data_IF_521264614733
#
_entry.id   IF_521264614733
#
_cell.length_a   1.000
_cell.length_b   1.000
_cell.length_c   1.000
_cell.angle_alpha   90.00
_cell.angle_beta   90.00
_cell.angle_gamma   90.00
#
_symmetry.space_group_name_H-M   'P 1'
#
loop_
_entity.id
_entity.type
_entity.pdbx_description
1 polymer ?
#
# COMPACT_ATOMS: atom_id res chain seq x y z
N UNK A 1 -14.86 63.74 7.35
CA UNK A 1 -13.96 63.57 8.15
C UNK A 1 -13.74 61.79 8.20
N UNK A 2 -12.52 61.81 7.15
CA UNK A 2 -11.99 60.18 7.09
C UNK A 2 -11.46 60.18 8.70
N UNK A 3 -11.93 58.86 9.85
CA UNK A 3 -11.69 58.90 10.92
C UNK A 3 -10.26 58.02 10.82
N UNK A 4 -8.92 58.46 11.23
CA UNK A 4 -8.05 57.66 10.87
C UNK A 4 -7.63 56.41 11.35
N UNK A 5 -8.55 56.58 12.50
CA UNK A 5 -8.35 55.28 13.24
C UNK A 5 -9.30 53.80 12.60
N UNK A 6 -10.25 53.87 11.44
CA UNK A 6 -11.20 52.94 10.92
C UNK A 6 -10.13 53.02 10.06
N UNK A 7 -9.43 53.51 9.21
CA UNK A 7 -8.24 53.46 8.06
C UNK A 7 -7.59 52.34 8.65
N UNK A 8 -7.22 52.57 9.51
CA UNK A 8 -5.91 51.91 10.36
C UNK A 8 -6.17 50.32 10.75
N UNK A 9 -7.49 50.14 11.12
CA UNK A 9 -8.38 48.91 11.65
C UNK A 9 -8.17 48.15 10.28
N UNK A 10 -8.89 48.99 9.09
CA UNK A 10 -9.20 48.22 7.76
C UNK A 10 -8.15 47.41 6.96
N UNK A 11 -7.12 48.65 7.26
CA UNK A 11 -5.41 48.07 6.70
C UNK A 11 -5.39 46.76 7.59
N UNK A 12 -5.41 46.42 8.96
CA UNK A 12 -4.99 45.23 9.68
C UNK A 12 -5.64 44.51 9.53
N UNK A 13 -6.89 44.11 9.21
CA UNK A 13 -7.95 43.44 9.01
C UNK A 13 -8.27 43.03 7.34
N UNK A 14 -7.23 44.28 6.88
CA UNK A 14 -6.94 43.81 4.92
C UNK A 14 -5.73 42.39 5.00
N UNK A 15 -4.60 42.96 5.45
CA UNK A 15 -3.36 41.92 5.64
C UNK A 15 -3.59 40.64 6.55
N UNK A 16 -4.39 40.68 7.33
CA UNK A 16 -5.14 39.86 8.26
C UNK A 16 -5.63 38.26 7.48
N UNK A 17 -6.95 39.20 6.39
CA UNK A 17 -7.18 38.20 5.65
C UNK A 17 -6.63 37.86 4.26
N UNK A 18 -5.36 38.25 4.07
CA UNK A 18 -4.77 37.93 2.61
C UNK A 18 -3.72 37.20 3.29
N UNK A 19 -3.16 37.21 4.78
CA UNK A 19 -2.69 36.06 5.22
C UNK A 19 -3.33 34.48 5.85
N UNK A 20 -4.42 34.84 5.62
CA UNK A 20 -5.35 33.73 5.95
C UNK A 20 -5.65 32.68 4.75
N UNK A 21 -5.85 33.94 3.39
CA UNK A 21 -6.38 33.29 2.48
C UNK A 21 -4.73 32.77 1.70
N UNK A 22 -3.56 33.16 1.89
CA UNK A 22 -2.69 32.44 1.69
C UNK A 22 -2.02 31.10 2.36
N UNK A 23 -1.86 31.39 3.58
CA UNK A 23 -1.80 30.13 4.57
C UNK A 23 -3.04 29.17 3.72
N UNK A 24 -4.37 28.88 3.53
CA UNK A 24 -5.44 28.16 2.90
C UNK A 24 -4.75 27.62 1.55
N UNK A 25 -4.13 28.81 0.95
CA UNK A 25 -3.87 28.25 -0.49
C UNK A 25 -2.50 27.47 -0.40
N UNK A 26 -1.71 27.41 0.49
CA UNK A 26 -0.52 26.81 0.90
C UNK A 26 -0.76 25.57 1.23
N UNK A 27 -1.77 25.28 2.50
CA UNK A 27 -2.12 23.94 2.69
C UNK A 27 -2.66 23.04 1.84
N UNK A 28 -3.78 23.77 1.14
CA UNK A 28 -4.20 23.16 0.12
C UNK A 28 -2.87 22.68 -1.20
N UNK A 29 -2.24 23.43 -1.62
CA UNK A 29 -1.42 22.92 -3.15
C UNK A 29 0.13 22.29 -2.04
N UNK A 30 0.34 22.48 -0.88
CA UNK A 30 1.23 21.08 -0.84
C UNK A 30 0.55 20.69 0.54
N UNK A 31 -0.88 19.92 -0.03
CA UNK A 31 -1.73 18.48 1.23
C UNK A 31 -0.57 17.33 0.78
N UNK A 32 0.10 16.82 1.43
CA UNK A 32 0.81 15.63 1.14
C UNK A 32 -0.63 14.43 0.20
N UNK A 33 -0.02 13.65 -0.37
CA UNK A 33 -1.21 12.92 -0.76
C UNK A 33 -1.59 11.69 -0.12
N UNK A 34 -1.67 11.88 0.91
CA UNK A 34 -2.28 11.60 2.21
C UNK A 34 -3.93 11.15 2.17
N UNK A 35 -4.28 12.24 1.34
CA UNK A 35 -6.13 12.45 1.84
C UNK A 35 -6.51 12.14 0.08
N UNK A 36 -6.20 11.23 -0.59
CA UNK A 36 -7.12 10.85 -1.65
C UNK A 36 -8.45 10.40 -1.35
N UNK A 37 -9.31 10.26 -2.15
CA UNK A 37 -10.70 9.46 -1.70
C UNK A 37 -10.54 8.20 -1.90
N UNK A 38 -9.65 7.94 -2.53
CA UNK A 38 -8.91 6.50 -2.61
C UNK A 38 -8.54 5.34 -1.95
N UNK A 39 -8.06 6.94 -0.90
CA UNK A 39 -7.72 5.93 0.58
C UNK A 39 -8.60 5.42 1.27
N UNK A 40 -9.65 6.01 1.58
CA UNK A 40 -10.76 5.38 2.11
C UNK A 40 -11.42 3.97 1.47
N UNK A 41 -11.89 4.14 -0.02
CA UNK A 41 -11.90 3.42 -0.72
C UNK A 41 -10.86 1.91 -0.82
N UNK A 42 -9.49 2.11 -0.70
CA UNK A 42 -8.28 1.62 -0.58
C UNK A 42 -8.66 0.70 0.84
N UNK A 43 -8.95 1.43 1.92
CA UNK A 43 -9.15 1.13 3.34
C UNK A 43 -10.28 -0.43 3.00
N UNK A 44 -11.47 0.48 2.47
CA UNK A 44 -12.32 -0.43 3.09
C UNK A 44 -12.69 -1.82 1.91
N UNK A 45 -11.58 -1.56 0.48
CA UNK A 45 -11.21 -2.68 -0.05
C UNK A 45 -10.12 -3.82 0.49
N UNK A 46 -9.16 -3.13 1.37
CA UNK A 46 -8.23 -3.64 2.41
C UNK A 46 -8.95 -4.47 3.35
N UNK A 47 -10.11 -3.69 4.33
CA UNK A 47 -11.50 -4.88 5.15
C UNK A 47 -11.94 -5.75 4.38
N UNK A 48 -12.58 -5.60 3.46
CA UNK A 48 -13.66 -6.01 2.64
C UNK A 48 -12.77 -7.53 2.05
N UNK A 49 -11.10 -7.15 1.84
CA UNK A 49 -10.27 -8.14 0.90
C UNK A 49 -10.22 -8.93 2.39
N UNK A 50 -9.87 -8.06 3.58
CA UNK A 50 -9.50 -9.05 4.87
C UNK A 50 -10.67 -10.39 5.03
N UNK A 51 -11.75 -9.35 5.16
CA UNK A 51 -13.21 -10.01 5.70
C UNK A 51 -13.34 -11.21 4.60
N UNK A 52 -13.57 -11.34 3.59
CA UNK A 52 -13.93 -12.23 2.16
C UNK A 52 -12.29 -12.93 2.61
N UNK A 53 -10.97 -13.15 2.94
CA UNK A 53 -10.04 -13.87 2.94
C UNK A 53 -10.71 -14.45 4.19
N UNK A 54 -10.93 -13.40 5.32
CA UNK A 54 -11.43 -14.85 6.43
C UNK A 54 -13.16 -15.52 6.54
N UNK A 55 -13.76 -15.44 5.89
CA UNK A 55 -14.32 -16.42 5.29
C UNK A 55 -14.05 -17.23 4.34
N UNK A 56 -12.94 -17.54 3.62
CA UNK A 56 -12.42 -18.58 2.98
C UNK A 56 -11.65 -19.11 3.90
N UNK A 57 -11.81 -19.19 4.92
CA UNK A 57 -10.98 -20.22 6.37
C UNK A 57 -10.85 -21.75 6.07
N UNK A 58 -12.29 -21.58 4.63
CA UNK A 58 -13.05 -23.24 4.07
C UNK A 58 -11.72 -23.79 3.69
N UNK A 59 -10.94 -22.89 2.44
CA UNK A 59 -10.43 -23.63 1.94
C UNK A 59 -8.86 -24.38 2.09
N UNK A 60 -8.77 -24.08 3.72
CA UNK A 60 -7.24 -24.95 4.41
C UNK A 60 -6.25 -24.48 3.75
N UNK A 61 -5.95 -23.18 2.74
CA UNK A 61 -5.03 -23.32 2.33
C UNK A 61 -3.69 -22.62 2.88
N UNK A 62 -2.32 -22.97 2.63
CA UNK A 62 -1.52 -22.28 3.92
C UNK A 62 -0.28 -21.86 2.65
N UNK A 63 0.28 -20.36 3.21
CA UNK A 63 0.98 -20.07 2.10
C UNK A 63 2.30 -19.28 3.24
N UNK A 64 3.50 -19.07 2.45
CA UNK A 64 4.52 -18.28 2.84
C UNK A 64 5.42 -17.90 1.96
N UNK A 65 5.18 -16.57 2.50
CA UNK A 65 6.43 -15.89 1.13
C UNK A 65 7.62 -15.58 2.41
N UNK A 66 8.48 -16.20 1.55
CA UNK A 66 10.53 -15.94 2.35
C UNK A 66 10.71 -14.83 1.52
N UNK A 67 11.04 -13.60 1.89
CA UNK A 67 12.09 -12.51 1.86
C UNK A 67 13.14 -12.45 2.05
N UNK A 68 14.22 -12.37 1.69
CA UNK A 68 16.01 -12.02 1.89
C UNK A 68 15.62 -11.26 3.39
N UNK A 69 16.62 -11.48 4.06
CA UNK A 69 16.92 -11.41 5.51
C UNK A 69 17.02 -9.92 5.65
N UNK A 70 17.84 -9.38 4.38
CA UNK A 70 17.94 -7.55 4.33
C UNK A 70 17.27 -7.09 2.71
N UNK A 71 16.13 -6.10 3.30
CA UNK A 71 15.85 -5.66 1.99
C UNK A 71 16.37 -4.20 1.54
N UNK A 72 17.22 -4.14 0.42
CA UNK A 72 17.55 -2.62 0.21
C UNK A 72 17.01 -2.04 -0.60
N UNK A 73 16.89 -0.60 -0.96
CA UNK A 73 16.15 0.16 -1.91
C UNK A 73 16.72 -0.19 -2.79
N UNK A 74 16.57 0.12 -4.55
CA UNK A 74 16.23 -0.12 -5.65
C UNK A 74 17.14 -1.53 -6.20
N UNK A 75 17.56 -2.51 -4.69
CA UNK A 75 17.97 -3.64 -5.42
C UNK A 75 17.08 -5.09 -5.94
N UNK A 76 17.23 -4.93 -6.69
CA UNK A 76 16.39 -6.37 -7.42
C UNK A 76 16.84 -7.81 -7.03
N UNK A 77 15.66 -8.20 -5.69
CA UNK A 77 15.97 -9.07 -4.97
C UNK A 77 15.01 -10.43 -4.99
N UNK A 78 15.40 -11.47 -4.73
CA UNK A 78 14.67 -12.39 -5.00
C UNK A 78 13.71 -12.86 -3.88
N UNK A 79 12.07 -13.49 -4.43
CA UNK A 79 11.17 -13.93 -3.04
C UNK A 79 10.36 -14.86 -3.34
N UNK A 80 10.02 -15.80 -2.90
CA UNK A 80 10.01 -17.03 -3.20
C UNK A 80 8.65 -17.38 -2.44
N UNK A 81 7.30 -17.74 -2.96
CA UNK A 81 6.17 -17.77 -2.47
C UNK A 81 5.64 -19.45 -2.47
N UNK A 82 5.60 -20.04 -1.61
CA UNK A 82 5.36 -21.49 -1.12
C UNK A 82 3.69 -21.71 -1.22
N UNK A 83 2.89 -22.14 -1.48
CA UNK A 83 1.32 -22.75 -1.46
C UNK A 83 1.12 -23.83 -0.88
N UNK A 84 0.84 -24.20 -0.29
CA UNK A 84 -0.01 -25.56 -0.22
C UNK A 84 -1.58 -25.79 0.52
N UNK A 85 -1.83 -26.71 -0.33
CA UNK A 85 -3.69 -27.01 0.10
C UNK A 85 -3.53 -27.84 1.59
N UNK A 86 -5.02 -28.12 1.76
CA UNK A 86 -4.88 -29.11 3.24
C UNK A 86 -4.29 -29.94 3.26
N UNK A 87 -3.54 -30.41 4.08
CA UNK A 87 -2.50 -31.92 4.28
C UNK A 87 -1.21 -31.48 3.45
N UNK A 88 -0.84 -30.27 3.47
CA UNK A 88 0.41 -30.05 2.76
C UNK A 88 -0.09 -30.63 1.09
N UNK A 89 -1.16 -30.93 0.62
CA UNK A 89 -1.33 -31.22 -0.61
C UNK A 89 -0.49 -30.41 -1.66
N UNK A 90 0.17 -30.26 -2.74
CA UNK A 90 0.59 -29.29 -3.70
C UNK A 90 -0.50 -28.84 -4.55
N UNK A 91 -1.22 -27.77 -4.45
CA UNK A 91 -1.69 -27.23 -5.73
C UNK A 91 -1.16 -26.13 -6.41
N UNK A 92 -1.40 -25.91 -7.40
CA UNK A 92 -0.80 -25.43 -8.14
C UNK A 92 -1.63 -24.06 -8.98
N UNK A 93 -1.73 -22.66 -8.11
CA UNK A 93 -2.70 -21.40 -8.50
C UNK A 93 -2.42 -21.38 -9.82
N UNK A 94 -3.19 -20.74 -10.44
CA UNK A 94 -3.25 -20.27 -11.82
C UNK A 94 -2.77 -18.64 -11.74
N UNK A 95 -2.63 -18.00 -10.91
CA UNK A 95 -2.08 -16.43 -10.74
C UNK A 95 -1.87 -16.70 -9.43
N UNK A 96 -0.81 -15.86 -9.10
CA UNK A 96 0.14 -15.14 -7.83
C UNK A 96 0.70 -13.81 -7.81
N UNK A 97 0.26 -13.03 -7.42
CA UNK A 97 0.60 -11.19 -7.60
C UNK A 97 0.75 -10.94 -6.06
N UNK A 98 1.67 -10.13 -5.90
CA UNK A 98 2.17 -9.51 -5.00
C UNK A 98 1.89 -8.00 -5.21
N UNK A 99 1.01 -7.48 -4.42
CA UNK A 99 0.94 -6.14 -3.93
C UNK A 99 1.16 -5.48 -2.91
N UNK A 100 2.51 -4.77 -3.01
CA UNK A 100 2.91 -4.09 -2.14
C UNK A 100 2.75 -2.53 -1.81
N UNK A 101 2.31 -1.73 -0.98
CA UNK A 101 1.41 -0.56 -0.14
C UNK A 101 2.18 -0.10 0.83
N UNK A 102 2.99 1.00 0.04
CA UNK A 102 3.47 2.27 1.22
C UNK A 102 2.44 2.64 1.93
N UNK A 103 2.51 2.91 3.26
CA UNK A 103 1.53 3.76 3.98
C UNK A 103 1.58 5.04 4.34
N UNK A 104 3.03 5.33 3.95
CA UNK A 104 3.37 6.83 3.80
C UNK A 104 3.24 7.64 2.55
N UNK A 105 3.39 6.85 1.33
CA UNK A 105 3.27 7.20 0.59
C UNK A 105 2.95 6.39 -0.85
N UNK A 106 0.82 6.57 -1.35
CA UNK A 106 0.63 5.62 -1.88
C UNK A 106 1.16 5.69 -3.37
N UNK A 107 1.88 6.79 -3.94
CA UNK A 107 1.59 7.17 -5.39
C UNK A 107 3.00 5.74 -5.60
N UNK A 108 3.61 5.50 -4.63
CA UNK A 108 5.24 4.22 -4.70
C UNK A 108 4.21 3.15 -5.15
N UNK A 109 2.85 2.54 -4.22
CA UNK A 109 2.25 1.55 -4.51
C UNK A 109 2.60 0.60 -6.11
N UNK A 110 3.30 -0.65 -5.88
CA UNK A 110 2.97 -1.49 -6.80
C UNK A 110 2.90 -2.97 -7.19
N UNK A 111 2.44 -3.66 -7.88
CA UNK A 111 1.91 -4.90 -8.19
C UNK A 111 3.29 -5.59 -8.73
N UNK A 112 3.21 -6.68 -8.88
CA UNK A 112 4.55 -7.93 -9.36
C UNK A 112 4.01 -9.62 -9.31
N UNK A 113 3.83 -9.66 -10.81
CA UNK A 113 3.36 -11.27 -10.55
C UNK A 113 4.28 -12.15 -10.09
N UNK A 114 4.31 -12.99 -9.68
CA UNK A 114 5.12 -14.39 -9.40
C UNK A 114 5.08 -15.38 -10.93
N UNK A 115 6.30 -15.76 -11.40
CA UNK A 115 6.28 -17.09 -11.83
C UNK A 115 6.16 -18.17 -11.39
N UNK A 116 5.80 -19.09 -12.10
CA UNK A 116 5.40 -20.60 -11.26
C UNK A 116 6.91 -21.56 -11.67
N UNK A 117 7.80 -21.75 -10.92
CA UNK A 117 8.77 -22.37 -11.01
C UNK A 117 8.39 -24.10 -11.29
N UNK A 118 8.01 -24.15 -10.19
CA UNK A 118 7.23 -25.72 -9.75
C UNK A 118 6.14 -25.93 -9.00
N UNK A 119 4.81 -26.81 -9.38
CA UNK A 119 3.80 -26.78 -8.70
C UNK A 119 4.04 -25.95 -7.07
N UNK A 120 3.12 -25.15 -6.49
CA UNK A 120 2.76 -24.81 -5.38
C UNK A 120 4.28 -24.06 -5.11
N UNK A 121 5.25 -23.52 -6.45
CA UNK A 121 6.67 -22.68 -5.72
C UNK A 121 6.66 -21.83 -6.85
N UNK A 122 6.23 -20.59 -6.46
CA UNK A 122 6.42 -19.32 -7.56
C UNK A 122 7.94 -18.37 -6.89
N UNK A 123 7.82 -17.97 -7.84
CA UNK A 123 9.36 -16.83 -7.58
C UNK A 123 8.99 -15.75 -8.50
N UNK A 124 9.64 -14.56 -7.98
CA UNK A 124 9.46 -13.00 -8.33
C UNK A 124 10.90 -12.16 -8.05
N UNK A 125 11.54 -11.24 -8.74
CA UNK A 125 12.75 -10.78 -8.45
C UNK A 125 11.75 -9.38 -8.34
N UNK A 126 12.02 -8.45 -7.19
CA UNK A 126 11.70 -7.19 -6.57
C UNK A 126 12.50 -6.23 -6.40
N UNK A 127 12.22 -5.24 -6.84
CA UNK A 127 13.34 -4.28 -6.04
C UNK A 127 12.14 -2.98 -5.69
N UNK A 128 12.44 -2.53 -4.45
CA UNK A 128 11.60 -1.50 -3.37
C UNK A 128 11.77 -0.34 -3.90
N UNK A 129 11.31 0.31 -4.61
CA UNK A 129 11.86 1.85 -5.32
C UNK A 129 12.12 3.25 -3.65
N UNK A 130 11.33 2.73 -2.62
CA UNK A 130 11.41 3.64 -1.66
C UNK A 130 12.05 2.80 -0.17
N UNK A 131 13.10 3.55 0.79
CA UNK A 131 13.08 2.85 1.85
C UNK A 131 11.94 3.10 3.24
N UNK A 132 11.62 2.25 4.05
CA UNK A 132 10.78 2.76 5.12
C UNK A 132 9.68 0.81 5.03
N UNK A 133 8.52 0.85 5.71
CA UNK A 133 7.98 0.23 5.72
C UNK A 133 6.95 -0.07 4.79
N UNK A 134 7.10 -1.52 4.76
CA UNK A 134 6.01 -1.44 3.32
C UNK A 134 4.87 -2.92 3.89
N UNK A 135 3.33 -2.62 3.19
CA UNK A 135 2.85 -3.66 3.82
C UNK A 135 2.15 -4.42 2.56
N UNK A 136 3.00 -5.79 2.26
CA UNK A 136 2.94 -6.23 1.37
C UNK A 136 2.08 -7.58 1.67
N UNK A 137 0.83 -7.56 0.03
CA UNK A 137 -0.56 -8.73 0.01
C UNK A 137 0.22 -9.75 -1.15
N UNK A 138 0.19 -11.28 -0.70
CA UNK A 138 0.04 -12.29 -1.79
C UNK A 138 -1.15 -12.36 -2.09
N UNK A 139 -1.53 -12.39 -3.20
CA UNK A 139 -2.76 -12.72 -3.72
C UNK A 139 -2.61 -13.95 -4.42
N UNK A 140 -3.17 -15.37 -3.98
CA UNK A 140 -3.17 -16.46 -4.59
C UNK A 140 -4.12 -16.66 -4.89
N UNK A 141 -4.60 -16.85 -6.52
CA UNK A 141 -6.20 -17.44 -6.98
C UNK A 141 -5.62 -18.84 -7.87
N UNK A 142 -6.82 -19.29 -7.72
CA UNK A 142 -7.18 -21.18 -8.10
C UNK A 142 -8.61 -20.81 -8.71
N UNK A 143 -9.30 -20.53 -10.14
CA UNK A 143 -10.48 -20.63 -10.36
C UNK A 143 -10.86 -19.48 -9.75
N UNK A 144 -12.22 -19.96 -9.08
CA UNK A 144 -12.76 -18.75 -8.29
C UNK A 144 -12.26 -18.86 -6.28
N UNK A 145 -11.33 -19.47 -6.18
CA UNK A 145 -10.84 -19.36 -4.86
C UNK A 145 -9.75 -18.45 -4.98
N UNK A 146 -9.43 -17.59 -3.96
CA UNK A 146 -8.88 -16.68 -3.56
C UNK A 146 -7.85 -16.99 -1.65
N UNK A 147 -6.61 -16.62 -1.72
CA UNK A 147 -6.19 -16.69 -0.78
C UNK A 147 -4.89 -15.60 -0.40
N UNK A 148 -5.30 -14.95 0.37
CA UNK A 148 -4.18 -14.19 0.88
C UNK A 148 -3.26 -14.11 2.12
N UNK A 149 -2.20 -14.14 1.41
CA UNK A 149 -0.84 -13.78 2.58
C UNK A 149 -0.32 -12.40 2.85
N UNK A 150 -0.71 -11.63 3.94
CA UNK A 150 0.20 -10.21 4.52
C UNK A 150 1.45 -10.29 4.78
N UNK A 151 2.47 -9.26 4.86
CA UNK A 151 3.32 -9.93 5.34
C UNK A 151 3.81 -8.20 5.20
N UNK A 152 4.15 -7.62 6.69
CA UNK A 152 5.41 -6.49 6.93
C UNK A 152 6.55 -6.26 6.43
N UNK A 153 7.00 -5.98 5.61
CA UNK A 153 8.59 -5.69 5.05
C UNK A 153 9.16 -4.54 5.50
N UNK A 154 10.15 -4.59 5.79
CA UNK A 154 11.34 -3.01 6.37
C UNK A 154 12.20 -3.33 4.97
N UNK A 155 12.32 -2.03 4.19
CA UNK A 155 13.66 -1.92 3.47
C UNK A 155 14.60 -0.71 3.77
N UNK A 156 15.87 -1.29 3.70
CA UNK A 156 17.28 -0.54 4.23
C UNK A 156 17.28 0.77 3.42
N UNK A 157 18.12 1.62 3.57
CA UNK A 157 18.44 2.14 2.88
C UNK A 157 19.35 1.66 1.86
#
# INVERSE_FOLDING_TARGET
MKNPWVIGLLLCFTIFLIGNVTFIYLAFSQAPNLVSSDFYERGERYEETLRKAQNEKQLNWTGVLMAPHQINRDQLQTYDVVVQGKESQIISPSTVILHAYRPSDASADFQIEFVRQRPGFYQANIAFPLQGSWDVIVEVKQNEQRFLLTKRLTVSP
#
